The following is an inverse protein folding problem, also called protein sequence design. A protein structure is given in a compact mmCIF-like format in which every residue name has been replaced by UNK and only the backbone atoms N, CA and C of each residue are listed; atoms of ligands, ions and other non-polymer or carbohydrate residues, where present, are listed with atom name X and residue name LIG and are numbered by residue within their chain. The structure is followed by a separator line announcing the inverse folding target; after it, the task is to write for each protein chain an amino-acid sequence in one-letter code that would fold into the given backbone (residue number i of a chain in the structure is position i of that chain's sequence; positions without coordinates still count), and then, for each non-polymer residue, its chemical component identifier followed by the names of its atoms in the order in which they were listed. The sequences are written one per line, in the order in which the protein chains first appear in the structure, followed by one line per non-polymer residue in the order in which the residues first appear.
data_IF_574014245029
#
_entry.id   IF_574014245029
#
_cell.length_a   1.000
_cell.length_b   1.000
_cell.length_c   1.000
_cell.angle_alpha   90.00
_cell.angle_beta   90.00
_cell.angle_gamma   90.00
#
_symmetry.space_group_name_H-M   'P 1'
#
loop_
_entity.id
_entity.type
_entity.pdbx_description
1 polymer ?
#
# COMPACT_ATOMS: atom_id res chain seq x y z
N UNK A 1 0.06 -22.63 12.46
CA UNK A 1 -0.71 -21.67 11.54
C UNK A 1 0.14 -20.49 11.20
N UNK A 2 -0.21 -20.51 9.72
CA UNK A 2 1.00 -19.38 9.04
C UNK A 2 0.04 -17.85 9.39
N UNK A 3 0.90 -17.06 9.97
CA UNK A 3 0.06 -15.86 10.19
C UNK A 3 0.00 -15.46 9.08
N UNK A 4 -1.48 -14.57 8.56
CA UNK A 4 -2.09 -14.25 7.10
C UNK A 4 -2.87 -12.63 7.50
N UNK A 5 -1.98 -11.99 8.37
CA UNK A 5 -2.63 -10.99 8.96
C UNK A 5 -1.96 -9.96 8.17
N UNK A 6 -2.58 -9.11 7.19
CA UNK A 6 -3.72 -8.64 7.66
C UNK A 6 -5.01 -9.02 7.04
N UNK A 7 -4.76 -10.19 5.96
CA UNK A 7 -5.72 -10.47 5.31
C UNK A 7 -7.02 -11.47 5.98
N UNK A 8 -6.53 -12.18 6.39
CA UNK A 8 -7.63 -13.16 7.38
C UNK A 8 -8.54 -12.16 8.05
N UNK A 9 -8.17 -10.65 7.99
CA UNK A 9 -9.33 -10.25 9.12
C UNK A 9 -9.85 -9.11 7.69
N UNK A 10 -9.53 -9.15 6.68
CA UNK A 10 -9.88 -8.02 5.72
C UNK A 10 -11.20 -8.73 5.10
N UNK A 11 -12.22 -7.25 5.11
CA UNK A 11 -13.25 -7.29 4.38
C UNK A 11 -12.78 -6.54 3.04
N UNK A 12 -12.62 -5.69 3.19
CA UNK A 12 -12.25 -4.38 1.80
C UNK A 12 -10.89 -4.56 1.98
N UNK A 13 -10.45 -3.92 0.30
CA UNK A 13 -9.09 -3.52 0.35
C UNK A 13 -9.36 -2.37 -0.57
N UNK A 14 -8.95 -1.17 -0.07
CA UNK A 14 -9.05 0.29 -0.87
C UNK A 14 -7.47 0.49 -1.51
N UNK A 15 -6.73 1.18 -2.45
CA UNK A 15 -6.00 1.81 -3.00
C UNK A 15 -6.27 3.33 -3.37
N UNK A 16 -5.51 4.05 -2.87
CA UNK A 16 -5.57 5.34 -2.79
C UNK A 16 -4.24 5.99 -3.54
N UNK A 17 -4.36 7.36 -4.29
CA UNK A 17 -3.51 7.16 -5.13
C UNK A 17 -3.68 8.82 -5.40
N UNK A 18 -2.62 9.08 -4.87
CA UNK A 18 -1.75 10.98 -4.72
C UNK A 18 -0.39 11.57 -5.59
N UNK A 19 0.16 12.65 -5.48
CA UNK A 19 0.77 12.96 -5.96
C UNK A 19 2.13 12.92 -5.19
N UNK A 20 3.08 12.45 -5.23
CA UNK A 20 4.48 12.37 -4.61
C UNK A 20 4.09 12.97 -3.07
N UNK A 21 4.54 12.00 -2.48
CA UNK A 21 3.82 12.71 -0.50
C UNK A 21 5.35 13.54 -0.24
N UNK A 22 6.38 13.28 -0.74
CA UNK A 22 7.19 14.28 -0.29
C UNK A 22 6.99 15.57 -0.18
N UNK A 23 6.50 15.98 -1.09
CA UNK A 23 6.09 17.21 -1.63
C UNK A 23 5.00 17.90 -1.08
N UNK A 24 4.27 17.44 -0.29
CA UNK A 24 2.81 18.09 0.12
C UNK A 24 2.74 17.66 1.69
N UNK A 25 2.75 16.58 2.21
CA UNK A 25 2.53 15.69 3.52
C UNK A 25 3.65 16.57 4.30
N UNK A 26 3.37 17.94 5.03
CA UNK A 26 4.13 18.07 6.26
C UNK A 26 4.13 17.61 7.56
N UNK A 27 3.09 16.95 7.82
CA UNK A 27 3.01 16.01 8.94
C UNK A 27 4.45 15.02 8.65
N UNK A 28 5.44 15.11 9.46
CA UNK A 28 6.31 14.65 10.12
C UNK A 28 6.21 13.90 11.33
N UNK A 29 5.14 13.56 11.16
CA UNK A 29 4.98 12.85 12.77
C UNK A 29 4.94 11.35 12.42
N UNK A 30 6.14 10.63 12.17
CA UNK A 30 5.73 9.05 12.17
C UNK A 30 7.73 8.64 12.45
N UNK A 31 7.84 7.69 12.89
CA UNK A 31 8.83 6.67 13.18
C UNK A 31 9.76 6.09 12.04
N UNK A 32 9.06 6.27 10.99
CA UNK A 32 9.31 5.77 9.65
C UNK A 32 10.52 6.93 8.69
N UNK A 33 11.65 6.31 9.31
CA UNK A 33 12.39 7.54 8.44
C UNK A 33 12.75 8.95 7.89
N UNK A 34 11.74 9.26 8.53
CA UNK A 34 11.19 11.04 8.35
C UNK A 34 10.21 11.21 8.12
N UNK A 35 9.14 10.00 7.84
CA UNK A 35 7.79 10.30 6.85
C UNK A 35 6.73 10.11 8.12
N UNK A 36 5.53 10.74 7.61
CA UNK A 36 4.46 10.31 8.60
C UNK A 36 3.84 9.72 8.63
N UNK A 37 2.67 8.79 9.19
CA UNK A 37 2.18 7.73 9.83
C UNK A 37 0.86 8.02 8.60
N UNK A 38 0.20 7.41 7.57
CA UNK A 38 -0.99 7.05 6.90
C UNK A 38 -2.42 7.05 7.50
N UNK A 39 -1.63 6.28 8.81
CA UNK A 39 -2.85 5.66 9.37
C UNK A 39 -2.67 6.15 11.06
N UNK A 40 -3.31 6.57 11.66
CA UNK A 40 -3.29 7.22 12.73
C UNK A 40 -5.50 6.71 13.27
N UNK A 41 -5.14 6.02 14.66
CA UNK A 41 -6.33 5.39 15.55
C UNK A 41 -7.27 4.96 14.55
N UNK A 42 -6.99 3.71 13.56
CA UNK A 42 -8.22 3.40 12.38
C UNK A 42 -8.35 3.91 11.52
N UNK A 43 -7.88 5.44 11.14
CA UNK A 43 -7.96 6.77 10.50
C UNK A 43 -6.99 6.68 9.24
N UNK A 44 -7.66 7.01 8.09
CA UNK A 44 -6.77 7.79 7.17
C UNK A 44 -6.30 9.09 7.41
N UNK A 45 -5.06 9.68 7.52
CA UNK A 45 -4.96 10.52 8.23
C UNK A 45 -4.19 12.16 6.91
N UNK A 46 -3.96 11.42 5.94
CA UNK A 46 -3.15 12.35 4.66
C UNK A 46 -4.24 12.94 4.57
N UNK A 47 -3.91 14.39 4.23
CA UNK A 47 -4.75 15.53 3.28
C UNK A 47 -5.41 14.84 2.78
N UNK A 48 -6.65 15.25 2.51
CA UNK A 48 -7.51 14.80 1.36
C UNK A 48 -7.54 15.57 -0.08
N UNK A 49 -7.22 16.88 -0.02
CA UNK A 49 -7.43 17.43 -1.13
C UNK A 49 -6.31 17.18 -2.12
N UNK A 50 -5.02 16.37 -1.61
CA UNK A 50 -4.06 15.75 -2.41
C UNK A 50 -4.51 14.25 -2.89
N UNK A 51 -5.91 13.71 -2.41
CA UNK A 51 -6.09 12.95 -3.11
C UNK A 51 -6.84 12.94 -4.37
N UNK A 52 -6.31 12.14 -5.77
CA UNK A 52 -6.53 11.78 -6.82
C UNK A 52 -7.76 11.00 -7.36
N UNK A 53 -7.60 9.85 -6.87
CA UNK A 53 -8.87 8.48 -6.76
C UNK A 53 -8.80 7.65 -5.49
N UNK A 54 -9.73 7.10 -5.15
CA UNK A 54 -9.92 5.97 -4.73
C UNK A 54 -10.79 4.86 -4.98
N UNK A 55 -9.74 3.88 -5.11
CA UNK A 55 -10.65 2.51 -5.74
C UNK A 55 -10.24 0.66 -4.81
N UNK A 56 -11.66 0.76 -4.30
CA UNK A 56 -11.87 -0.11 -4.19
C UNK A 56 -11.76 -1.56 -4.60
N UNK A 57 -10.98 -2.72 -4.34
CA UNK A 57 -10.68 -3.73 -4.77
C UNK A 57 -11.87 -4.83 -5.03
N UNK A 58 -12.20 -5.21 -6.39
CA UNK A 58 -12.92 -6.48 -6.31
C UNK A 58 -12.43 -7.78 -5.66
N UNK A 59 -13.25 -8.70 -5.44
CA UNK A 59 -12.78 -10.57 -4.73
C UNK A 59 -11.49 -10.86 -5.69
N UNK A 60 -11.29 -10.55 -6.93
CA UNK A 60 -10.52 -11.09 -8.26
C UNK A 60 -9.29 -9.87 -7.86
N UNK A 61 -9.01 -8.82 -7.58
CA UNK A 61 -8.09 -8.36 -6.84
C UNK A 61 -7.36 -8.01 -5.91
N UNK A 62 -8.43 -8.26 -5.18
CA UNK A 62 -8.30 -8.82 -3.47
C UNK A 62 -7.15 -9.86 -3.44
N UNK A 63 -7.74 -10.96 -4.26
CA UNK A 63 -6.63 -12.45 -4.25
C UNK A 63 -5.05 -12.02 -4.80
N UNK A 64 -5.23 -11.40 -6.01
CA UNK A 64 -4.28 -10.62 -6.71
C UNK A 64 -2.82 -10.21 -5.49
N UNK A 65 -3.45 -9.42 -5.13
CA UNK A 65 -2.75 -8.81 -4.07
C UNK A 65 -1.84 -9.75 -2.95
N UNK A 66 -3.18 -10.47 -2.18
CA UNK A 66 -2.69 -11.42 -1.12
C UNK A 66 -1.57 -12.13 -1.99
N UNK A 67 -2.19 -13.34 -3.02
CA UNK A 67 -0.95 -13.70 -3.88
C UNK A 67 0.45 -13.45 -3.92
N UNK A 68 0.48 -12.05 -4.15
CA UNK A 68 1.85 -11.03 -4.14
C UNK A 68 2.52 -10.77 -2.64
N UNK A 69 1.55 -10.60 -2.20
CA UNK A 69 2.10 -10.67 -1.27
C UNK A 69 2.34 -11.38 -0.02
N UNK A 70 1.79 -12.90 0.24
CA UNK A 70 2.05 -13.85 0.91
C UNK A 70 2.52 -15.07 0.15
N UNK A 71 2.46 -15.09 -1.11
CA UNK A 71 2.85 -16.41 -1.34
C UNK A 71 4.25 -16.04 -2.43
N UNK A 72 4.26 -15.36 -2.81
CA UNK A 72 5.50 -15.35 -3.61
C UNK A 72 6.64 -14.56 -2.95
N UNK A 73 6.44 -13.95 -2.27
CA UNK A 73 7.64 -13.69 -1.03
C UNK A 73 8.44 -14.91 -0.26
N UNK A 74 8.21 -16.04 -0.84
CA UNK A 74 9.01 -16.87 0.01
C UNK A 74 10.68 -17.04 -0.79
N UNK A 75 11.34 -16.51 -0.93
CA UNK A 75 12.45 -16.64 -2.22
C UNK A 75 13.38 -15.77 -2.12
N UNK A 76 13.32 -14.11 -2.34
CA UNK A 76 14.62 -13.08 -2.70
C UNK A 76 14.77 -12.22 -1.61
N UNK A 77 15.74 -12.31 -1.27
CA UNK A 77 16.81 -10.56 -1.02
C UNK A 77 16.37 -9.92 -1.52
N UNK A 78 15.44 -8.57 -1.11
CA UNK A 78 15.37 -7.65 -1.93
C UNK A 78 15.78 -6.14 -1.80
N UNK A 79 16.87 -6.08 -2.78
CA UNK A 79 17.29 -4.69 -2.80
C UNK A 79 16.75 -3.17 -3.37
N UNK A 80 16.21 -2.90 -2.09
CA UNK A 80 15.44 -2.15 -2.14
C UNK A 80 16.40 -0.61 -2.64
N UNK A 81 16.17 -0.18 -3.77
CA UNK A 81 16.54 1.52 -3.88
C UNK A 81 16.22 2.15 -3.13
N UNK A 82 17.57 3.30 -3.15
CA UNK A 82 17.17 3.84 -1.83
C UNK A 82 16.00 5.40 -2.28
N UNK A 83 15.19 5.20 -3.53
CA UNK A 83 14.64 6.04 -3.67
C UNK A 83 12.79 5.48 -3.26
N UNK A 84 12.15 6.63 -2.46
CA UNK A 84 11.11 6.43 -1.85
C UNK A 84 10.12 7.83 -2.32
N UNK A 85 9.02 7.38 -3.57
CA UNK A 85 8.51 8.52 -4.12
C UNK A 85 7.24 7.79 -3.99
N UNK A 86 6.23 7.90 -3.18
CA UNK A 86 4.91 6.79 -2.72
C UNK A 86 3.86 7.79 -3.89
N UNK A 87 3.23 7.23 -4.29
CA UNK A 87 2.11 7.69 -5.09
C UNK A 87 0.38 6.94 -4.63
N UNK A 88 1.11 5.77 -3.82
CA UNK A 88 -0.28 4.67 -3.40
C UNK A 88 -0.16 4.65 -2.33
N UNK A 89 -1.51 4.30 -1.48
CA UNK A 89 -1.77 3.36 -0.49
C UNK A 89 -2.76 2.23 -0.60
N UNK A 90 -2.33 1.13 -0.19
CA UNK A 90 -3.23 0.18 -0.17
C UNK A 90 -3.82 -0.29 1.43
N UNK A 91 -5.48 0.47 1.81
CA UNK A 91 -5.74 0.08 3.09
C UNK A 91 -6.70 -1.24 2.39
N UNK A 92 -6.37 -2.02 4.18
CA UNK A 92 -6.99 -3.13 4.38
C UNK A 92 -8.13 -2.58 5.57
N UNK A 93 -9.01 -3.00 5.30
CA UNK A 93 -10.47 -3.07 6.17
C UNK A 93 -11.24 -4.30 6.57
N UNK A 94 -11.38 -4.05 7.85
CA UNK A 94 -12.36 -5.28 8.67
C UNK A 94 -13.93 -5.09 8.13
N UNK A 95 -14.55 -5.95 8.24
CA UNK A 95 -16.03 -6.03 8.65
C UNK A 95 -16.76 -4.87 9.41
N UNK A 96 -16.09 -3.97 10.02
CA UNK A 96 -16.48 -2.96 10.76
C UNK A 96 -16.18 -1.55 9.99
N UNK A 97 -15.26 -1.77 8.95
CA UNK A 97 -14.91 -0.94 8.15
C UNK A 97 -13.66 -0.13 8.35
N UNK A 98 -13.37 -0.42 10.15
CA UNK A 98 -12.28 0.05 10.49
C UNK A 98 -11.01 -0.37 9.84
N UNK A 99 -9.70 0.60 9.56
CA UNK A 99 -8.68 0.38 8.94
C UNK A 99 -7.78 -0.41 9.81
N UNK A 100 -7.05 -2.03 9.55
CA UNK A 100 -6.58 -2.66 10.84
C UNK A 100 -5.03 -2.79 10.19
N UNK A 101 -4.82 -2.36 8.75
CA UNK A 101 -3.17 -2.34 8.56
C UNK A 101 -3.21 -1.57 7.08
N UNK A 102 -2.23 -1.31 6.54
CA UNK A 102 -1.61 -0.18 5.75
C UNK A 102 -0.48 -0.74 4.80
N UNK A 103 -0.63 -0.50 3.80
CA UNK A 103 0.90 -0.46 2.76
C UNK A 103 1.07 0.68 2.02
N UNK A 104 2.06 1.76 2.44
CA UNK A 104 2.25 3.36 1.41
C UNK A 104 3.90 2.43 0.35
N UNK A 105 3.63 2.07 -0.83
CA UNK A 105 4.32 1.75 -1.91
C UNK A 105 5.01 2.75 -3.12
N UNK A 106 6.06 2.64 -2.93
CA UNK A 106 6.67 3.37 -3.78
C UNK A 106 6.90 2.50 -5.49
N UNK A 107 5.92 2.58 -6.73
CA UNK A 107 6.12 1.37 -8.07
C UNK A 107 7.19 1.31 -8.35
N UNK A 108 7.75 2.60 -8.24
CA UNK A 108 9.07 2.86 -9.09
C UNK A 108 9.90 2.39 -8.86
N UNK A 109 10.49 1.94 -7.10
CA UNK A 109 11.64 1.22 -6.49
C UNK A 109 11.80 -0.17 -6.09
N UNK A 110 9.86 -0.15 -5.28
CA UNK A 110 9.89 -1.42 -4.82
C UNK A 110 10.02 -0.81 -3.18
N UNK A 111 10.37 -0.04 -2.82
CA UNK A 111 10.16 0.48 -1.27
C UNK A 111 9.06 0.39 -0.70
N UNK A 112 8.36 -0.18 0.12
CA UNK A 112 7.25 0.37 0.82
C UNK A 112 7.14 0.10 2.27
N UNK A 113 6.59 1.15 3.10
CA UNK A 113 6.16 0.26 4.21
C UNK A 113 4.61 -0.27 4.09
N UNK A 114 4.46 -0.67 5.50
CA UNK A 114 3.08 -0.63 6.03
C UNK A 114 3.52 -0.83 7.78
N UNK A 115 2.03 -1.68 7.93
CA UNK A 115 1.63 -1.81 9.33
C UNK A 115 1.82 -3.53 10.09
N UNK A 116 2.55 -3.97 8.59
CA UNK A 116 2.06 -5.15 9.09
C UNK A 116 3.65 -6.17 8.72
N UNK A 117 3.80 -7.13 9.39
CA UNK A 117 5.49 -8.04 8.58
C UNK A 117 5.74 -8.03 7.09
N UNK A 118 4.67 -8.36 6.38
CA UNK A 118 4.47 -8.83 5.08
C UNK A 118 3.88 -7.72 4.06
N UNK A 119 4.75 -6.28 4.48
CA UNK A 119 4.05 -4.88 3.79
C UNK A 119 5.51 -4.82 2.70
N UNK A 120 6.88 -5.54 2.90
CA UNK A 120 7.94 -5.02 1.70
C UNK A 120 7.84 -5.47 0.21
N UNK A 121 7.74 -4.58 -0.35
CA UNK A 121 7.91 -4.74 -1.88
C UNK A 121 9.01 -4.74 -2.65
N UNK A 122 8.88 -5.42 -3.61
CA UNK A 122 10.26 -6.20 -4.52
C UNK A 122 10.08 -5.34 -5.68
N UNK A 123 11.10 -5.07 -6.39
CA UNK A 123 11.06 -4.34 -8.26
C UNK A 123 10.36 -5.54 -8.76
N UNK A 124 10.46 -6.91 -8.95
CA UNK A 124 9.19 -7.29 -9.79
C UNK A 124 8.06 -7.40 -9.07
N UNK A 125 7.87 -7.44 -7.71
CA UNK A 125 6.60 -7.38 -6.77
C UNK A 125 5.85 -5.86 -7.12
N UNK A 126 6.26 -5.16 -7.44
CA UNK A 126 5.69 -3.77 -7.91
C UNK A 126 5.25 -3.51 -9.30
N UNK A 127 6.02 -4.38 -10.50
CA UNK A 127 5.55 -4.65 -11.58
C UNK A 127 4.26 -5.26 -11.79
N UNK A 128 4.15 -6.40 -10.92
CA UNK A 128 3.11 -7.21 -11.00
C UNK A 128 1.72 -6.01 -10.08
N UNK A 129 2.11 -5.45 -9.24
CA UNK A 129 1.31 -4.61 -8.62
C UNK A 129 0.54 -3.22 -9.05
N UNK A 130 1.42 -2.66 -10.25
CA UNK A 130 1.37 -1.62 -10.94
C UNK A 130 0.20 -2.26 -12.20
N UNK A 131 0.48 -3.31 -12.72
CA UNK A 131 -0.53 -4.22 -13.38
C UNK A 131 -1.70 -4.23 -13.04
N UNK A 132 -1.76 -4.96 -11.43
CA UNK A 132 -2.99 -5.47 -10.67
C UNK A 132 -4.06 -4.18 -10.97
N UNK A 133 -3.49 -3.07 -10.56
CA UNK A 133 -3.94 -1.81 -10.34
C UNK A 133 -4.35 -0.91 -11.26
N UNK A 134 -4.00 -1.02 -12.60
CA UNK A 134 -4.22 -0.86 -14.07
C UNK A 134 -5.33 -1.26 -14.27
N UNK A 135 -5.56 -3.07 -14.27
CA UNK A 135 -6.24 -3.71 -14.63
C UNK A 135 -7.57 -3.34 -13.14
N UNK A 136 -7.44 -3.10 -11.92
CA UNK A 136 -8.58 -2.61 -11.35
C UNK A 136 -8.88 -1.36 -11.14
N UNK A 137 -8.54 -0.48 -12.55
CA UNK A 137 -8.97 0.29 -12.76
C UNK A 137 -8.69 2.19 -12.31
N UNK A 138 -7.60 1.60 -11.51
CA UNK A 138 -6.94 2.81 -11.10
C UNK A 138 -6.30 3.88 -11.99
N UNK A 139 -6.06 4.94 -11.77
CA UNK A 139 -5.88 6.03 -13.41
C UNK A 139 -4.94 6.90 -13.49
N UNK A 140 -4.52 7.16 -12.09
CA UNK A 140 -3.18 8.10 -11.26
C UNK A 140 -2.20 7.18 -10.72
N UNK A 141 -1.00 7.69 -11.68
CA UNK A 141 0.15 6.61 -11.51
C UNK A 141 1.33 7.83 -11.14
N UNK A 142 1.37 9.14 -11.33
CA UNK A 142 2.05 10.13 -11.42
C UNK A 142 2.10 10.94 -12.63
N UNK A 143 1.79 10.57 -13.76
CA UNK A 143 1.82 10.86 -14.79
C UNK A 143 0.54 12.29 -15.11
#
# INVERSE_FOLDING_TARGET
MEDTFPFSQTEKIEVISYPERNYWDTLRRGPRDGMGLVVENKKFVLDSSYIKERVFLDDKFKKLVFDLLFIKKRKEECTAAACFIPRHTILFYNKKMEIIADIEVCLECGTSYGSFKYNSMCSEGTEHLKEIFKQAGIKYFGD
#
